data_IF_859411823693
#
_entry.id   IF_859411823693
#
_cell.length_a   1.000
_cell.length_b   1.000
_cell.length_c   1.000
_cell.angle_alpha   90.00
_cell.angle_beta   90.00
_cell.angle_gamma   90.00
#
_symmetry.space_group_name_H-M   'P 1'
#
loop_
_entity.id
_entity.type
_entity.pdbx_description
1 polymer ?
#
# COMPACT_ATOMS: atom_id res chain seq x y z
N UNK A 1 -67.78 -2.81 18.90
CA UNK A 1 -68.09 -3.11 17.65
C UNK A 1 -67.78 -1.87 17.12
N UNK A 2 -67.50 -1.91 16.05
CA UNK A 2 -67.24 -0.48 14.89
C UNK A 2 -68.65 -0.26 14.28
N UNK A 3 -69.17 1.18 14.16
CA UNK A 3 -70.07 1.26 13.22
C UNK A 3 -69.77 1.92 11.73
N UNK A 4 -70.04 1.07 10.89
CA UNK A 4 -69.82 1.25 9.57
C UNK A 4 -70.90 2.23 8.66
N UNK A 5 -72.17 2.31 9.42
CA UNK A 5 -73.19 2.70 8.14
C UNK A 5 -74.16 3.58 9.35
N UNK A 6 -74.18 4.52 9.35
CA UNK A 6 -75.18 5.75 9.84
C UNK A 6 -76.41 6.45 8.94
N UNK A 7 -77.74 5.88 9.37
CA UNK A 7 -78.76 6.49 8.82
C UNK A 7 -79.53 7.19 9.77
N UNK A 8 -80.25 8.02 8.91
CA UNK A 8 -81.29 9.30 9.73
C UNK A 8 -82.39 9.12 8.88
N UNK A 9 -83.46 8.40 9.21
CA UNK A 9 -84.81 8.27 8.42
C UNK A 9 -84.23 7.21 7.31
N UNK A 10 -84.82 7.37 6.09
CA UNK A 10 -84.22 6.52 4.94
C UNK A 10 -83.07 6.66 4.69
N UNK A 11 -82.49 8.14 4.58
CA UNK A 11 -81.13 8.36 4.27
C UNK A 11 -79.42 8.11 4.98
N UNK A 12 -78.91 7.19 4.35
CA UNK A 12 -77.63 6.90 4.88
C UNK A 12 -76.74 8.39 4.47
N UNK A 13 -76.38 8.77 6.00
CA UNK A 13 -75.63 9.89 6.35
C UNK A 13 -74.22 9.12 6.60
N UNK A 14 -73.93 8.25 6.59
CA UNK A 14 -72.22 7.52 6.60
C UNK A 14 -72.44 6.33 6.54
N UNK A 15 -71.05 6.22 5.27
CA UNK A 15 -71.39 4.71 5.06
C UNK A 15 -69.39 3.97 4.67
N UNK A 16 -69.17 3.80 5.76
CA UNK A 16 -67.81 3.51 5.11
C UNK A 16 -67.16 1.83 4.97
N UNK A 17 -68.61 1.37 4.39
CA UNK A 17 -68.71 -0.21 3.84
C UNK A 17 -67.68 -0.07 2.72
N UNK A 18 -67.36 1.11 1.85
CA UNK A 18 -66.67 1.14 0.98
C UNK A 18 -64.81 1.38 1.32
N UNK A 19 -64.52 1.65 2.27
CA UNK A 19 -63.45 2.17 3.11
C UNK A 19 -62.13 1.15 2.54
N UNK A 20 -61.26 1.19 2.08
CA UNK A 20 -59.92 0.52 1.89
C UNK A 20 -58.51 1.07 2.79
N UNK A 21 -59.30 1.76 4.06
CA UNK A 21 -58.18 2.16 4.59
C UNK A 21 -57.22 1.20 5.63
N UNK A 22 -55.88 0.87 5.26
CA UNK A 22 -55.37 0.02 5.86
C UNK A 22 -54.12 0.85 6.95
N UNK A 23 -53.96 0.14 7.91
CA UNK A 23 -52.91 0.67 8.78
C UNK A 23 -50.84 0.54 8.12
N UNK A 24 -50.54 0.22 7.38
CA UNK A 24 -49.91 -0.09 6.24
C UNK A 24 -49.33 0.92 5.47
N UNK A 25 -50.63 1.65 5.17
CA UNK A 25 -50.42 2.83 4.02
C UNK A 25 -50.79 3.80 4.73
N UNK A 26 -50.68 3.94 6.00
CA UNK A 26 -51.42 5.34 6.91
C UNK A 26 -50.05 5.49 7.80
N UNK A 27 -49.50 7.27 7.74
CA UNK A 27 -48.53 7.41 8.37
C UNK A 27 -48.72 7.09 9.97
N UNK A 28 -47.82 6.72 10.66
CA UNK A 28 -47.67 6.13 12.49
C UNK A 28 -48.40 7.28 12.71
N UNK A 29 -49.61 6.71 13.69
CA UNK A 29 -50.29 7.51 14.74
C UNK A 29 -51.45 8.49 14.28
N UNK A 30 -51.83 8.43 12.74
CA UNK A 30 -52.94 8.83 12.50
C UNK A 30 -53.85 7.87 12.30
N UNK A 31 -55.51 8.49 13.01
CA UNK A 31 -56.16 7.58 13.08
C UNK A 31 -57.15 7.63 11.72
N UNK A 32 -58.15 6.58 11.02
CA UNK A 32 -59.05 6.30 10.48
C UNK A 32 -60.01 5.56 10.87
N UNK A 33 -60.29 4.94 10.01
CA UNK A 33 -61.57 3.93 10.32
C UNK A 33 -61.99 3.18 8.95
N UNK A 34 -62.02 1.37 9.11
CA UNK A 34 -61.95 0.37 8.15
C UNK A 34 -63.52 0.11 7.66
N UNK A 35 -63.68 -0.33 6.65
CA UNK A 35 -64.96 -0.81 6.99
C UNK A 35 -65.65 -1.61 7.21
N UNK A 36 -65.28 -1.60 8.91
CA UNK A 36 -65.71 -2.47 9.91
C UNK A 36 -66.66 -0.93 10.64
N UNK A 37 -65.64 -0.04 10.48
CA UNK A 37 -65.96 1.31 11.25
C UNK A 37 -65.25 1.34 12.73
N UNK A 38 -64.71 0.46 12.51
CA UNK A 38 -63.09 0.28 14.03
C UNK A 38 -62.15 1.17 13.37
N UNK A 39 -61.63 1.88 14.46
CA UNK A 39 -60.53 2.30 15.03
C UNK A 39 -59.17 1.81 13.70
N UNK A 40 -58.42 2.65 13.04
CA UNK A 40 -57.19 1.82 12.35
C UNK A 40 -56.24 2.99 13.10
N UNK A 41 -55.31 2.80 13.59
CA UNK A 41 -54.20 3.53 13.86
C UNK A 41 -52.88 3.21 12.33
N UNK A 42 -52.56 3.99 11.84
CA UNK A 42 -51.34 4.05 10.65
C UNK A 42 -50.12 3.33 11.49
N UNK A 43 -49.03 2.49 10.99
CA UNK A 43 -48.23 2.07 10.90
C UNK A 43 -47.11 2.01 10.24
N UNK A 44 -47.07 3.11 9.33
CA UNK A 44 -46.13 3.70 8.51
C UNK A 44 -45.16 3.92 9.02
N UNK A 45 -43.90 3.73 9.37
CA UNK A 45 -43.12 4.46 9.74
C UNK A 45 -42.12 5.29 8.29
N UNK A 46 -42.20 6.73 8.14
CA UNK A 46 -41.11 7.33 7.55
C UNK A 46 -39.59 6.73 8.24
N UNK A 47 -39.10 5.90 7.15
CA UNK A 47 -37.60 5.44 7.54
C UNK A 47 -36.79 6.70 7.30
N UNK A 48 -35.95 7.11 8.34
CA UNK A 48 -35.19 8.15 8.14
C UNK A 48 -33.99 7.93 6.95
N UNK A 49 -34.56 8.04 5.54
CA UNK A 49 -33.91 8.43 4.48
C UNK A 49 -34.25 8.83 3.28
N UNK A 50 -33.99 8.76 2.19
CA UNK A 50 -33.88 9.87 0.80
C UNK A 50 -34.95 9.16 -0.12
N UNK A 51 -35.96 8.37 0.70
CA UNK A 51 -36.71 7.44 0.19
C UNK A 51 -36.08 6.25 -0.99
N UNK A 52 -36.80 5.47 -1.97
CA UNK A 52 -36.17 4.25 -2.72
C UNK A 52 -35.94 4.73 -4.43
N UNK A 53 -36.47 5.79 -4.65
CA UNK A 53 -36.64 6.44 -5.81
C UNK A 53 -35.20 5.93 -6.57
N UNK A 54 -35.79 6.20 -8.30
CA UNK A 54 -34.45 5.91 -8.77
C UNK A 54 -33.53 7.41 -9.21
N UNK A 55 -33.99 8.42 -8.62
CA UNK A 55 -33.48 9.69 -8.70
C UNK A 55 -33.68 10.32 -7.24
N UNK A 56 -32.99 11.42 -7.19
CA UNK A 56 -33.30 12.30 -5.70
C UNK A 56 -32.84 13.04 -5.48
N UNK A 57 -33.60 14.13 -4.98
CA UNK A 57 -33.20 15.74 -5.10
C UNK A 57 -33.30 16.16 -3.36
N UNK A 58 -32.14 17.29 -3.03
CA UNK A 58 -32.61 17.75 -2.12
C UNK A 58 -33.14 19.10 -2.21
N UNK A 59 -34.16 19.13 -0.92
CA UNK A 59 -34.86 20.57 -1.33
C UNK A 59 -34.76 21.66 -0.57
N UNK A 60 -34.61 22.75 -1.06
CA UNK A 60 -33.98 23.98 0.48
C UNK A 60 -35.28 25.26 0.12
N UNK A 61 -35.64 25.75 0.90
CA UNK A 61 -36.27 26.96 0.99
C UNK A 61 -35.77 27.52 -0.14
N UNK A 62 -35.83 29.13 -0.45
CA UNK A 62 -35.68 30.05 -1.64
C UNK A 62 -35.54 31.60 -0.91
N UNK A 63 -34.84 32.02 -1.20
CA UNK A 63 -34.45 33.66 -0.92
C UNK A 63 -34.72 34.84 -2.37
N UNK A 64 -35.01 35.84 -2.33
CA UNK A 64 -34.65 37.01 -3.14
C UNK A 64 -33.55 37.41 -3.09
N UNK A 65 -32.95 37.32 -4.19
CA UNK A 65 -31.51 38.33 -4.98
C UNK A 65 -31.44 39.00 -5.64
N UNK A 66 -31.36 40.25 -5.26
CA UNK A 66 -30.95 41.14 -6.25
C UNK A 66 -30.20 41.13 -7.48
N UNK A 67 -30.09 41.31 -8.48
CA UNK A 67 -28.94 40.74 -9.77
C UNK A 67 -29.18 42.08 -10.52
N UNK A 68 -27.70 42.49 -11.41
CA UNK A 68 -28.45 43.67 -12.34
C UNK A 68 -27.60 43.18 -13.68
N UNK A 69 -27.82 44.02 -14.81
CA UNK A 69 -27.60 43.66 -16.03
C UNK A 69 -25.73 44.74 -16.52
N UNK A 70 -25.56 44.27 -17.47
CA UNK A 70 -24.43 45.24 -17.77
C UNK A 70 -24.63 45.88 -19.00
N UNK A 71 -24.58 47.21 -19.35
CA UNK A 71 -24.48 47.40 -21.39
C UNK A 71 -22.99 48.44 -21.07
N UNK A 72 -21.99 48.11 -21.67
CA UNK A 72 -20.60 48.68 -21.85
C UNK A 72 -20.97 50.25 -22.97
N UNK A 73 -20.35 51.27 -22.76
CA UNK A 73 -20.44 52.03 -23.85
C UNK A 73 -19.14 52.12 -24.83
N UNK A 74 -19.88 52.86 -26.16
CA UNK A 74 -18.65 52.78 -27.22
C UNK A 74 -18.05 54.18 -27.07
N UNK A 75 -17.98 55.30 -26.01
CA UNK A 75 -17.19 56.49 -25.79
C UNK A 75 -16.09 56.06 -24.79
N UNK A 76 -15.14 56.98 -24.96
CA UNK A 76 -14.15 57.42 -24.03
C UNK A 76 -14.08 58.32 -23.12
N UNK A 77 -15.20 59.71 -23.88
CA UNK A 77 -16.18 60.72 -22.96
C UNK A 77 -16.74 60.12 -21.89
N UNK A 78 -16.99 61.28 -21.01
CA UNK A 78 -17.69 60.72 -19.32
C UNK A 78 -19.42 61.23 -20.04
N UNK A 79 -19.95 60.06 -19.46
CA UNK A 79 -21.51 59.78 -20.18
C UNK A 79 -22.58 60.97 -19.94
N UNK A 80 -23.06 62.17 -20.48
CA UNK A 80 -24.39 62.69 -20.12
C UNK A 80 -25.11 61.94 -19.22
N UNK A 81 -25.36 62.66 -18.37
CA UNK A 81 -27.01 62.64 -17.29
C UNK A 81 -26.58 61.97 -16.31
N UNK A 82 -25.19 62.06 -15.71
CA UNK A 82 -24.43 61.11 -14.71
C UNK A 82 -23.51 62.15 -14.29
N UNK A 83 -23.51 62.27 -12.50
CA UNK A 83 -23.15 63.18 -11.39
C UNK A 83 -21.73 63.09 -11.48
N UNK A 84 -20.98 63.65 -11.59
CA UNK A 84 -19.25 63.31 -11.67
C UNK A 84 -18.74 63.57 -10.28
N UNK A 85 -19.49 63.16 -9.22
CA UNK A 85 -19.26 62.48 -7.78
C UNK A 85 -18.83 61.19 -8.12
N UNK A 86 -17.63 61.14 -7.13
CA UNK A 86 -16.99 59.65 -7.73
C UNK A 86 -16.94 59.07 -6.40
N UNK A 87 -17.55 57.79 -6.05
CA UNK A 87 -17.39 56.34 -5.29
C UNK A 87 -17.03 55.27 -5.57
N UNK A 88 -16.36 54.66 -4.44
CA UNK A 88 -15.21 53.63 -5.09
C UNK A 88 -15.99 51.93 -4.56
N UNK A 89 -17.02 51.87 -4.31
CA UNK A 89 -18.17 50.33 -4.36
C UNK A 89 -19.47 50.95 -4.09
N UNK A 90 -20.02 49.87 -4.36
CA UNK A 90 -21.63 50.05 -4.53
C UNK A 90 -22.21 48.31 -3.24
N UNK A 91 -23.73 48.37 -3.15
CA UNK A 91 -24.12 47.54 -2.48
C UNK A 91 -25.92 47.33 -3.27
N UNK A 92 -26.10 46.24 -3.76
CA UNK A 92 -27.78 46.72 -4.13
C UNK A 92 -28.36 45.70 -2.49
N UNK A 93 -29.20 47.16 -2.41
CA UNK A 93 -30.28 47.31 -1.20
C UNK A 93 -31.22 46.35 -1.18
N UNK A 94 -31.79 45.82 -0.70
CA UNK A 94 -33.55 44.37 -0.66
C UNK A 94 -34.65 45.66 -1.27
N UNK A 95 -34.62 46.29 -1.35
CA UNK A 95 -35.83 47.25 -2.14
C UNK A 95 -35.23 47.35 -3.39
N UNK A 96 -33.77 46.72 -4.01
CA UNK A 96 -33.42 46.70 -5.57
C UNK A 96 -32.42 47.76 -6.07
N UNK A 97 -31.99 48.53 -5.36
CA UNK A 97 -31.36 49.94 -6.12
C UNK A 97 -29.91 49.72 -5.57
N UNK A 98 -28.94 49.82 -6.41
CA UNK A 98 -27.47 50.20 -6.35
C UNK A 98 -27.56 51.42 -4.70
N UNK A 99 -26.87 51.31 -4.38
CA UNK A 99 -26.25 52.28 -2.82
C UNK A 99 -24.88 52.01 -3.24
N UNK A 100 -24.23 53.60 -3.85
CA UNK A 100 -23.09 54.07 -3.61
C UNK A 100 -22.01 53.99 -2.18
N UNK A 101 -21.21 53.63 -2.08
CA UNK A 101 -19.90 53.78 -0.93
C UNK A 101 -19.16 55.22 -1.18
N UNK A 102 -18.42 55.67 -0.46
CA UNK A 102 -16.92 56.31 -0.20
C UNK A 102 -16.28 55.91 0.36
N UNK A 103 -15.52 56.52 -0.07
CA UNK A 103 -13.82 55.72 0.48
C UNK A 103 -12.62 56.21 -0.53
N UNK A 104 -11.68 55.35 0.27
CA UNK A 104 -10.38 55.80 -0.01
C UNK A 104 -9.92 55.26 -1.64
N UNK A 105 -9.69 55.14 -2.49
CA UNK A 105 -9.91 55.21 -3.94
C UNK A 105 -8.42 53.84 -4.27
N UNK A 106 -9.27 52.48 -4.72
CA UNK A 106 -8.69 51.35 -4.79
C UNK A 106 -9.67 50.60 -5.62
N UNK A 107 -9.82 50.89 -7.00
CA UNK A 107 -10.35 50.45 -8.20
C UNK A 107 -10.94 51.02 -9.07
N UNK A 108 -12.12 50.36 -9.58
CA UNK A 108 -13.24 51.27 -10.56
C UNK A 108 -13.72 52.36 -9.75
N UNK A 109 -14.15 53.10 -10.66
CA UNK A 109 -14.95 54.47 -10.12
C UNK A 109 -16.63 54.38 -10.58
N UNK A 110 -17.05 54.70 -9.42
CA UNK A 110 -19.17 54.77 -9.63
C UNK A 110 -19.61 56.04 -9.63
N UNK A 111 -20.15 56.37 -10.26
CA UNK A 111 -21.07 57.22 -10.85
C UNK A 111 -22.98 57.21 -10.50
N UNK A 112 -23.48 58.31 -9.87
CA UNK A 112 -24.83 58.57 -9.86
C UNK A 112 -25.61 59.40 -11.06
N UNK A 113 -26.76 58.77 -11.22
CA UNK A 113 -27.24 59.76 -12.15
C UNK A 113 -27.96 60.68 -11.77
N UNK A 114 -27.57 61.86 -12.71
CA UNK A 114 -27.74 63.26 -12.15
C UNK A 114 -29.00 63.68 -11.44
N UNK A 115 -30.31 62.97 -11.50
CA UNK A 115 -31.50 62.83 -11.48
C UNK A 115 -31.57 62.17 -9.92
N UNK A 116 -30.59 61.25 -9.23
CA UNK A 116 -30.76 60.43 -8.30
C UNK A 116 -31.13 60.83 -7.23
N UNK A 117 -31.21 60.52 -6.29
CA UNK A 117 -31.57 61.18 -4.54
C UNK A 117 -30.89 60.27 -3.71
N UNK A 118 -30.29 60.96 -3.08
CA UNK A 118 -29.27 60.55 -1.87
C UNK A 118 -28.12 59.47 -2.83
N UNK A 119 -28.09 58.57 -2.27
CA UNK A 119 -26.80 57.32 -2.86
C UNK A 119 -27.41 56.32 -3.12
N UNK A 120 -28.52 56.19 -3.95
CA UNK A 120 -29.19 55.27 -4.13
C UNK A 120 -30.04 55.62 -5.62
N UNK A 121 -29.53 54.52 -6.45
CA UNK A 121 -30.15 54.33 -7.76
C UNK A 121 -30.28 53.43 -8.74
N UNK A 122 -31.33 53.03 -9.47
CA UNK A 122 -31.25 51.68 -10.15
C UNK A 122 -30.26 51.62 -11.35
N UNK A 123 -29.72 52.75 -11.55
CA UNK A 123 -28.55 52.80 -12.73
C UNK A 123 -27.30 53.03 -12.04
N UNK A 124 -26.44 52.66 -12.33
CA UNK A 124 -25.31 53.75 -12.30
C UNK A 124 -24.12 53.34 -13.59
N UNK A 125 -23.03 54.61 -13.84
CA UNK A 125 -22.01 54.29 -13.91
C UNK A 125 -21.06 53.50 -13.10
N UNK A 126 -20.53 52.80 -14.07
CA UNK A 126 -18.70 52.25 -13.82
C UNK A 126 -17.99 52.79 -14.65
N UNK A 127 -16.91 53.14 -14.20
CA UNK A 127 -15.85 53.24 -15.25
C UNK A 127 -14.35 52.55 -14.32
N UNK A 128 -14.13 51.68 -15.60
CA UNK A 128 -13.09 50.33 -15.04
C UNK A 128 -12.18 51.36 -15.09
N UNK A 129 -10.88 50.81 -13.93
CA UNK A 129 -9.82 51.54 -13.90
C UNK A 129 -8.63 51.17 -14.92
N UNK A 130 -8.75 50.26 -15.71
CA UNK A 130 -7.88 49.60 -16.48
C UNK A 130 -8.48 49.77 -17.95
N UNK A 131 -9.30 50.16 -18.29
CA UNK A 131 -10.41 50.23 -19.55
C UNK A 131 -9.77 51.55 -20.25
N UNK A 132 -8.87 51.51 -20.99
CA UNK A 132 -8.50 52.55 -21.50
C UNK A 132 -9.74 52.96 -22.85
N UNK A 133 -9.76 52.03 -23.68
CA UNK A 133 -10.96 52.06 -24.91
C UNK A 133 -12.07 51.68 -24.10
N UNK A 134 -13.28 52.37 -24.11
CA UNK A 134 -14.93 51.87 -23.85
C UNK A 134 -14.91 51.67 -22.32
N UNK A 135 -14.19 52.92 -21.41
CA UNK A 135 -13.89 52.78 -20.01
C UNK A 135 -15.27 52.85 -19.00
N UNK A 136 -16.00 53.14 -19.81
CA UNK A 136 -17.46 53.22 -19.10
C UNK A 136 -18.71 51.85 -19.35
N UNK A 137 -19.18 51.66 -18.62
CA UNK A 137 -20.28 50.69 -18.13
C UNK A 137 -21.35 50.79 -17.87
N UNK A 138 -22.99 50.91 -17.98
CA UNK A 138 -23.77 51.14 -17.07
C UNK A 138 -24.37 49.98 -16.67
N UNK A 139 -24.21 49.85 -15.12
CA UNK A 139 -24.70 48.71 -14.53
C UNK A 139 -26.72 49.15 -14.47
N UNK A 140 -27.26 48.32 -14.73
CA UNK A 140 -28.87 48.41 -14.27
C UNK A 140 -29.12 47.02 -13.35
N UNK A 141 -29.80 47.61 -12.26
CA UNK A 141 -30.68 46.81 -11.16
C UNK A 141 -31.77 46.51 -12.18
N UNK A 142 -32.09 44.67 -12.44
CA UNK A 142 -33.03 43.75 -12.77
C UNK A 142 -34.62 44.82 -11.99
N UNK A 143 -35.07 44.58 -13.10
CA UNK A 143 -37.00 45.21 -12.61
C UNK A 143 -37.64 44.59 -10.83
N UNK A 144 -37.11 43.09 -11.31
CA UNK A 144 -37.56 42.16 -9.91
C UNK A 144 -36.30 41.29 -9.60
N UNK A 145 -36.33 40.86 -8.40
CA UNK A 145 -35.72 40.12 -7.78
C UNK A 145 -35.05 38.58 -8.43
N UNK A 146 -34.02 37.80 -8.34
CA UNK A 146 -34.29 36.27 -8.70
C UNK A 146 -34.37 35.37 -7.53
N UNK A 147 -35.47 34.84 -7.55
CA UNK A 147 -35.75 33.40 -6.75
C UNK A 147 -34.70 32.52 -6.86
N UNK A 148 -33.43 32.57 -5.94
CA UNK A 148 -32.25 31.56 -5.68
C UNK A 148 -32.71 30.60 -4.69
N UNK A 149 -31.57 29.99 -4.32
CA UNK A 149 -31.64 28.77 -3.10
C UNK A 149 -31.31 29.56 -1.81
N UNK A 150 -32.93 29.40 -1.19
CA UNK A 150 -32.23 29.53 0.26
C UNK A 150 -30.84 29.00 0.99
N UNK A 151 -30.88 29.22 2.22
CA UNK A 151 -29.67 28.75 3.03
C UNK A 151 -30.39 27.26 4.17
N UNK A 152 -31.50 27.34 4.17
CA UNK A 152 -32.33 26.14 4.65
C UNK A 152 -32.73 24.91 4.49
N UNK A 153 -31.90 24.18 4.62
CA UNK A 153 -32.69 22.43 3.88
C UNK A 153 -33.72 21.72 4.24
N UNK A 154 -34.61 21.57 3.57
CA UNK A 154 -36.23 21.42 4.04
C UNK A 154 -36.19 19.38 3.62
N UNK A 155 -35.54 18.84 3.14
CA UNK A 155 -35.45 17.83 3.16
C UNK A 155 -34.92 17.11 2.02
N UNK A 156 -35.60 15.78 1.57
CA UNK A 156 -34.67 15.12 0.83
C UNK A 156 -36.29 14.59 -0.43
N UNK A 157 -36.05 14.21 -1.13
CA UNK A 157 -37.53 13.33 -2.36
C UNK A 157 -36.63 12.67 -2.98
N UNK A 158 -37.95 11.28 -3.84
CA UNK A 158 -37.17 10.73 -4.36
C UNK A 158 -38.51 9.97 -5.47
N UNK A 159 -38.05 10.13 -6.77
CA UNK A 159 -38.94 9.05 -7.40
C UNK A 159 -38.47 8.57 -8.76
N UNK A 160 -39.23 7.96 -9.14
CA UNK A 160 -38.28 7.29 -10.55
C UNK A 160 -38.33 7.46 -11.73
N UNK A 161 -39.23 8.67 -11.77
CA UNK A 161 -39.34 9.60 -13.28
C UNK A 161 -37.82 10.86 -13.00
N UNK A 162 -37.21 10.64 -14.11
CA UNK A 162 -36.15 11.69 -14.39
C UNK A 162 -36.42 12.99 -14.35
N UNK A 163 -37.36 13.50 -14.48
CA UNK A 163 -38.17 14.97 -14.88
C UNK A 163 -39.13 15.68 -14.08
N UNK A 164 -39.89 14.80 -12.62
CA UNK A 164 -40.39 15.23 -12.25
C UNK A 164 -40.21 16.52 -11.09
N UNK A 165 -38.71 16.69 -11.11
CA UNK A 165 -38.40 18.06 -10.41
C UNK A 165 -36.90 19.00 -11.22
N UNK A 166 -37.16 19.58 -11.62
CA UNK A 166 -35.26 20.41 -12.13
C UNK A 166 -33.95 19.77 -11.49
N UNK A 167 -33.33 19.31 -12.41
CA UNK A 167 -32.13 19.23 -12.08
C UNK A 167 -31.27 19.99 -10.76
N UNK A 168 -31.66 21.60 -11.70
CA UNK A 168 -31.38 22.62 -10.49
C UNK A 168 -32.36 23.35 -10.91
N UNK A 169 -32.94 23.70 -9.79
CA UNK A 169 -34.23 25.29 -9.81
C UNK A 169 -34.76 25.61 -8.77
N UNK A 170 -36.15 26.55 -9.47
CA UNK A 170 -37.20 26.46 -8.11
C UNK A 170 -38.22 25.85 -9.08
N UNK A 171 -39.34 24.83 -7.74
CA UNK A 171 -40.31 24.20 -8.46
C UNK A 171 -41.18 24.28 -7.43
N UNK A 172 -42.63 25.15 -7.23
CA UNK A 172 -43.49 24.62 -6.05
C UNK A 172 -43.18 25.24 -4.89
N UNK A 173 -42.56 26.52 -4.99
CA UNK A 173 -41.81 27.77 -4.44
C UNK A 173 -40.82 27.10 -3.19
N UNK A 174 -40.08 26.51 -3.78
CA UNK A 174 -38.81 25.68 -3.55
C UNK A 174 -37.87 25.19 -4.48
N UNK A 175 -36.74 25.17 -3.93
CA UNK A 175 -35.45 24.85 -4.53
C UNK A 175 -34.82 23.43 -4.94
N UNK A 176 -34.69 23.32 -5.48
CA UNK A 176 -34.48 21.39 -5.66
C UNK A 176 -33.30 21.77 -6.72
N UNK A 177 -32.35 20.52 -6.10
CA UNK A 177 -30.99 20.22 -6.89
C UNK A 177 -31.05 18.74 -6.64
N UNK A 178 -30.66 18.00 -7.60
CA UNK A 178 -30.51 16.95 -8.34
C UNK A 178 -29.32 16.04 -7.74
N UNK A 179 -29.23 14.92 -7.21
CA UNK A 179 -28.21 14.61 -5.61
C UNK A 179 -27.76 13.30 -6.10
N UNK A 180 -28.51 12.34 -6.78
CA UNK A 180 -28.57 11.14 -7.22
C UNK A 180 -29.27 10.74 -8.36
N UNK A 181 -29.02 10.29 -9.72
CA UNK A 181 -29.51 9.29 -10.73
C UNK A 181 -29.99 8.13 -10.90
N UNK A 182 -30.03 7.24 -11.66
CA UNK A 182 -30.68 6.09 -11.79
C UNK A 182 -29.58 4.80 -11.80
N UNK A 183 -28.30 5.40 -12.59
CA UNK A 183 -26.88 5.37 -12.82
C UNK A 183 -26.15 5.44 -11.55
N UNK A 184 -26.22 5.79 -10.74
CA UNK A 184 -25.45 6.14 -9.29
C UNK A 184 -25.26 4.87 -8.57
N UNK A 185 -24.16 4.29 -8.63
CA UNK A 185 -23.22 3.04 -8.24
C UNK A 185 -23.18 3.33 -7.26
N UNK A 186 -22.62 4.23 -6.32
CA UNK A 186 -21.57 4.60 -5.35
C UNK A 186 -22.17 3.60 -4.03
N UNK A 187 -20.77 3.11 -3.61
CA UNK A 187 -20.78 2.15 -2.32
C UNK A 187 -19.98 2.75 -1.10
N UNK A 188 -20.07 2.44 -0.06
CA UNK A 188 -19.16 2.38 1.37
C UNK A 188 -17.54 2.17 1.08
N UNK A 189 -17.39 0.76 0.18
CA UNK A 189 -16.65 0.32 -0.32
C UNK A 189 -15.49 1.25 -1.92
N UNK A 190 -16.29 1.88 -2.39
CA UNK A 190 -16.14 2.99 -3.36
C UNK A 190 -14.90 3.76 -3.16
N UNK A 191 -15.49 4.06 -1.86
CA UNK A 191 -14.97 6.04 -1.65
C UNK A 191 -13.85 6.04 -0.06
N UNK A 192 -13.16 6.47 -0.45
CA UNK A 192 -12.53 6.69 1.40
C UNK A 192 -13.59 7.12 2.50
N UNK A 193 -12.67 6.59 3.60
CA UNK A 193 -12.91 6.13 5.12
C UNK A 193 -13.72 8.09 5.02
N UNK A 194 -15.06 8.48 5.59
CA UNK A 194 -15.06 8.96 5.84
C UNK A 194 -15.88 10.39 4.53
N UNK A 195 -15.34 10.11 3.46
CA UNK A 195 -16.54 10.68 2.20
C UNK A 195 -17.63 10.12 2.32
N UNK A 196 -18.60 11.42 1.79
CA UNK A 196 -19.80 10.88 1.82
C UNK A 196 -20.45 10.89 0.33
N UNK A 197 -21.15 10.54 -0.21
CA UNK A 197 -21.67 10.47 -1.09
C UNK A 197 -23.36 10.22 -0.64
N UNK A 198 -24.14 10.27 -1.97
CA UNK A 198 -25.73 10.21 -1.69
C UNK A 198 -26.40 9.23 -3.01
N UNK A 199 -26.92 8.53 -2.95
CA UNK A 199 -27.58 7.90 -3.83
C UNK A 199 -28.89 7.26 -3.97
N UNK A 200 -29.95 6.59 -4.44
CA UNK A 200 -31.22 6.16 -4.50
C UNK A 200 -31.60 5.68 -3.16
N UNK A 201 -30.52 5.26 -2.48
CA UNK A 201 -30.94 4.16 -0.91
C UNK A 201 -30.53 4.91 0.50
N UNK A 202 -29.97 6.39 0.14
CA UNK A 202 -29.64 7.02 1.37
C UNK A 202 -28.31 7.57 0.77
N UNK A 203 -27.99 8.36 2.28
CA UNK A 203 -26.54 8.61 2.20
C UNK A 203 -25.45 7.51 2.63
N UNK A 204 -24.20 7.65 1.72
CA UNK A 204 -23.56 6.77 1.87
C UNK A 204 -22.07 6.98 2.37
N UNK A 205 -21.54 7.01 3.16
CA UNK A 205 -20.01 6.78 3.88
C UNK A 205 -19.04 5.86 3.60
N UNK A 206 -18.00 6.36 2.82
CA UNK A 206 -17.03 5.64 2.19
C UNK A 206 -16.11 4.77 3.78
N UNK A 207 -15.64 3.74 2.77
CA UNK A 207 -14.99 2.78 3.80
C UNK A 207 -13.61 2.66 3.83
N UNK A 208 -13.17 3.23 2.56
CA UNK A 208 -11.83 2.20 2.14
C UNK A 208 -11.18 3.08 3.27
N UNK A 209 -9.90 2.54 3.53
CA UNK A 209 -9.14 3.07 4.98
C UNK A 209 -7.67 3.43 4.20
N UNK A 210 -7.19 4.09 4.07
CA UNK A 210 -6.12 4.79 3.60
C UNK A 210 -4.87 4.47 4.47
N UNK A 211 -3.95 4.19 4.04
CA UNK A 211 -2.53 3.23 4.64
C UNK A 211 -1.28 4.46 4.12
N UNK A 212 -0.98 5.41 5.23
CA UNK A 212 0.42 5.86 4.78
C UNK A 212 1.57 5.13 4.22
N UNK A 213 2.44 5.58 3.96
CA UNK A 213 3.78 5.33 3.93
C UNK A 213 4.62 4.66 4.47
N UNK A 214 5.10 3.50 4.33
CA UNK A 214 5.49 2.72 4.91
C UNK A 214 7.17 1.76 4.10
N UNK A 215 7.97 1.34 5.25
CA UNK A 215 8.87 0.13 4.51
C UNK A 215 8.36 -0.95 4.66
N UNK A 216 8.67 -1.81 3.91
CA UNK A 216 8.39 -3.39 4.19
C UNK A 216 9.04 -4.15 4.29
N UNK A 217 10.24 -4.81 4.75
CA UNK A 217 11.50 -5.54 4.81
C UNK A 217 10.94 -6.84 4.49
N UNK A 218 11.35 -7.43 3.60
CA UNK A 218 11.00 -9.04 3.65
C UNK A 218 11.60 -9.86 4.62
N UNK A 219 10.65 -11.12 4.94
CA UNK A 219 11.71 -11.84 6.17
C UNK A 219 11.34 -13.35 5.88
N UNK A 220 11.03 -14.53 6.05
CA UNK A 220 11.01 -16.11 5.67
C UNK A 220 9.85 -16.08 5.25
N UNK A 221 8.40 -14.79 6.17
CA UNK A 221 7.67 -15.23 5.60
C UNK A 221 6.70 -14.11 5.20
N UNK A 222 5.98 -14.44 4.42
CA UNK A 222 4.89 -13.40 3.77
C UNK A 222 4.88 -12.21 4.64
N UNK A 223 4.81 -10.96 3.80
CA UNK A 223 4.47 -9.58 4.19
C UNK A 223 2.94 -9.56 3.43
N UNK A 224 1.78 -9.47 3.85
CA UNK A 224 0.65 -8.86 3.37
C UNK A 224 0.21 -7.73 3.63
N UNK A 225 0.18 -6.67 2.71
CA UNK A 225 -1.22 -5.42 2.41
C UNK A 225 -2.54 -5.95 2.59
N UNK A 226 -3.09 -5.70 3.70
CA UNK A 226 -4.93 -6.17 3.63
C UNK A 226 -5.30 -5.86 2.51
N UNK A 227 -6.38 -6.53 1.25
CA UNK A 227 -7.08 -6.03 0.36
C UNK A 227 -7.87 -5.10 0.70
N UNK A 228 -8.59 -3.78 0.42
CA UNK A 228 -9.41 -2.69 0.45
C UNK A 228 -9.03 -1.74 0.92
N UNK A 229 -7.39 -1.66 1.27
CA UNK A 229 -6.78 -0.42 1.63
C UNK A 229 -6.88 0.42 0.58
N UNK A 230 -6.52 2.17 0.48
CA UNK A 230 -6.41 3.05 -0.63
C UNK A 230 -4.53 3.69 -0.10
N UNK A 231 -3.68 3.13 -0.79
CA UNK A 231 -2.43 3.44 -0.59
C UNK A 231 -2.07 4.83 -0.80
N UNK A 232 -2.48 6.10 0.23
CA UNK A 232 -1.51 7.39 0.00
C UNK A 232 -0.84 7.79 0.42
N UNK A 233 0.13 6.77 0.48
CA UNK A 233 1.76 7.05 0.62
C UNK A 233 2.59 5.96 0.09
N UNK A 234 3.38 5.79 -0.50
CA UNK A 234 4.75 5.09 -1.17
C UNK A 234 4.88 3.40 0.08
N UNK A 235 4.79 2.36 -0.54
CA UNK A 235 5.08 1.21 -0.25
C UNK A 235 6.26 1.03 -0.68
N UNK A 236 7.54 0.83 -0.15
CA UNK A 236 9.12 0.28 -0.35
C UNK A 236 9.36 -1.03 0.47
N UNK A 237 9.36 -1.80 -0.36
CA UNK A 237 9.12 -3.48 -0.04
C UNK A 237 11.25 -3.32 -0.54
N UNK A 238 11.82 -3.51 0.72
CA UNK A 238 13.14 -3.07 0.40
C UNK A 238 13.58 -4.35 -0.11
N UNK A 239 14.22 -4.16 -1.50
CA UNK A 239 15.79 -5.44 -1.83
C UNK A 239 16.75 -5.51 -1.16
N UNK A 240 17.65 -6.44 -1.18
CA UNK A 240 18.83 -6.50 -0.28
C UNK A 240 20.20 -7.07 -2.15
N UNK A 241 21.06 -5.71 -1.94
CA UNK A 241 22.03 -6.21 -3.03
C UNK A 241 22.54 -7.54 -2.70
N UNK A 242 22.66 -7.85 -1.59
CA UNK A 242 23.39 -9.49 -1.37
C UNK A 242 22.67 -10.62 -2.15
N UNK A 243 21.06 -10.56 -2.57
CA UNK A 243 20.36 -11.59 -3.26
C UNK A 243 20.74 -12.10 -4.56
N UNK A 244 22.26 -12.13 -4.56
CA UNK A 244 22.99 -12.89 -6.03
C UNK A 244 23.13 -14.25 -5.53
N UNK A 245 23.83 -14.63 -6.87
CA UNK A 245 23.91 -16.38 -7.00
C UNK A 245 24.89 -16.70 -6.52
N UNK A 246 25.78 -15.75 -6.25
CA UNK A 246 27.09 -15.99 -6.21
C UNK A 246 27.44 -15.36 -4.29
N UNK A 247 26.19 -15.27 -3.71
CA UNK A 247 26.40 -15.18 -2.41
C UNK A 247 25.29 -16.34 -1.82
N UNK A 248 24.94 -16.96 -3.20
CA UNK A 248 23.75 -18.01 -2.42
C UNK A 248 24.33 -19.65 -2.70
N UNK A 249 24.43 -20.51 -1.71
CA UNK A 249 24.93 -21.70 -1.66
C UNK A 249 24.10 -22.29 -2.58
N UNK A 250 25.44 -22.86 -3.45
CA UNK A 250 24.82 -23.69 -4.65
C UNK A 250 23.89 -24.86 -4.42
N UNK A 251 23.01 -25.00 -5.52
CA UNK A 251 21.79 -25.53 -5.57
C UNK A 251 20.53 -24.91 -4.32
N UNK A 252 20.91 -23.91 -3.59
CA UNK A 252 19.70 -23.50 -3.01
C UNK A 252 19.01 -22.20 -3.47
N UNK A 253 17.48 -22.52 -3.57
CA UNK A 253 17.21 -20.97 -4.20
C UNK A 253 16.42 -19.79 -3.01
N UNK A 254 16.20 -18.95 -3.39
CA UNK A 254 15.91 -17.67 -2.29
C UNK A 254 15.26 -16.83 -2.86
N UNK A 255 13.90 -16.60 -2.77
CA UNK A 255 13.00 -15.80 -4.00
C UNK A 255 13.05 -15.87 -5.57
N UNK A 256 13.41 -17.15 -5.57
CA UNK A 256 14.00 -17.69 -7.17
C UNK A 256 14.85 -17.59 -7.67
N UNK A 257 16.05 -17.03 -7.06
CA UNK A 257 17.31 -16.83 -7.00
C UNK A 257 18.28 -17.88 -6.81
N UNK A 258 18.51 -18.57 -7.96
CA UNK A 258 19.14 -20.35 -7.57
C UNK A 258 20.78 -19.26 -7.21
N UNK A 259 21.20 -20.17 -6.28
CA UNK A 259 22.89 -20.14 -5.88
C UNK A 259 23.84 -20.68 -6.55
N UNK A 260 24.89 -20.04 -6.93
CA UNK A 260 26.40 -20.42 -7.49
C UNK A 260 27.35 -20.70 -6.52
N UNK A 261 27.15 -20.10 -5.05
CA UNK A 261 28.45 -20.50 -4.56
C UNK A 261 28.52 -21.76 -3.77
N UNK A 262 30.31 -22.04 -4.25
CA UNK A 262 30.05 -23.53 -4.46
C UNK A 262 31.12 -23.97 -3.05
N UNK A 263 31.61 -22.50 -2.50
CA UNK A 263 33.01 -22.50 -1.40
C UNK A 263 33.85 -23.13 -1.71
N UNK A 264 35.06 -23.05 -0.46
CA UNK A 264 36.65 -22.64 -1.07
C UNK A 264 36.09 -24.12 -0.33
N UNK A 265 36.58 -25.37 -1.57
CA UNK A 265 37.57 -26.36 -1.01
C UNK A 265 39.13 -25.98 -0.45
N UNK A 266 38.81 -26.08 0.78
CA UNK A 266 40.06 -26.05 1.65
C UNK A 266 40.62 -27.43 1.15
N UNK A 267 41.46 -28.38 0.54
CA UNK A 267 41.36 -29.33 0.20
C UNK A 267 42.30 -29.69 1.53
N UNK A 268 41.93 -30.35 2.57
CA UNK A 268 42.64 -31.30 3.59
C UNK A 268 43.48 -32.18 3.12
N UNK A 269 44.89 -32.37 3.26
CA UNK A 269 46.01 -33.10 2.81
C UNK A 269 45.19 -34.55 3.25
N UNK A 270 45.43 -34.98 2.18
CA UNK A 270 44.82 -36.92 2.34
C UNK A 270 46.08 -37.19 3.33
N UNK A 271 45.29 -38.15 4.14
CA UNK A 271 46.15 -39.19 4.70
C UNK A 271 45.54 -40.37 4.87
N UNK A 272 46.48 -41.22 4.51
CA UNK A 272 47.21 -43.45 4.85
C UNK A 272 47.36 -43.15 5.70
N UNK A 273 47.09 -44.43 5.64
CA UNK A 273 47.96 -45.56 7.31
C UNK A 273 47.70 -46.85 6.60
N UNK A 274 48.94 -47.92 7.29
CA UNK A 274 48.59 -49.15 7.07
C UNK A 274 49.92 -50.26 7.78
N UNK A 275 49.92 -50.88 7.89
CA UNK A 275 50.66 -52.32 7.90
C UNK A 275 51.75 -52.71 7.06
N UNK A 276 53.00 -52.87 7.51
CA UNK A 276 53.54 -53.57 6.16
C UNK A 276 54.71 -54.67 7.09
N UNK A 277 55.13 -55.47 6.36
CA UNK A 277 55.82 -56.96 6.95
C UNK A 277 57.25 -56.26 7.04
N UNK A 278 58.46 -56.77 7.90
CA UNK A 278 59.88 -56.55 7.57
C UNK A 278 60.28 -57.19 6.88
N UNK A 279 61.15 -56.66 5.66
CA UNK A 279 61.60 -58.23 4.95
C UNK A 279 63.39 -58.09 5.17
N UNK A 280 63.72 -58.14 6.05
CA UNK A 280 65.61 -57.89 6.67
C UNK A 280 66.11 -57.01 5.92
N UNK A 281 67.04 -57.90 5.45
CA UNK A 281 67.58 -57.09 4.13
C UNK A 281 67.62 -56.31 2.92
N UNK A 282 66.37 -57.09 2.98
CA UNK A 282 65.35 -56.83 1.23
C UNK A 282 64.63 -55.10 1.04
N UNK A 283 64.61 -54.72 0.26
CA UNK A 283 63.83 -53.50 -0.03
C UNK A 283 62.09 -53.92 0.61
N UNK A 284 61.71 -53.03 0.81
CA UNK A 284 59.85 -52.95 1.16
C UNK A 284 59.48 -51.56 -0.10
N UNK A 285 58.27 -51.78 -0.37
CA UNK A 285 57.54 -51.14 -1.07
C UNK A 285 55.80 -50.84 -0.47
N UNK A 286 55.65 -50.15 -0.51
CA UNK A 286 53.88 -50.07 0.29
C UNK A 286 53.33 -49.00 -0.90
N UNK A 287 52.32 -49.01 -1.04
CA UNK A 287 51.60 -48.51 -1.89
C UNK A 287 50.43 -47.86 -1.02
N UNK A 288 50.60 -46.32 -0.95
CA UNK A 288 49.82 -45.87 0.17
C UNK A 288 48.41 -45.40 -0.22
N UNK A 289 48.16 -45.45 -1.64
CA UNK A 289 46.42 -45.23 -2.29
C UNK A 289 46.65 -43.72 -2.32
N UNK A 290 47.55 -43.26 -2.16
CA UNK A 290 47.69 -41.29 -2.00
C UNK A 290 48.03 -41.11 -3.93
N UNK A 291 47.88 -39.92 -4.05
CA UNK A 291 48.39 -39.28 -5.90
C UNK A 291 49.87 -39.31 -5.53
N UNK A 292 50.42 -38.52 -4.28
CA UNK A 292 51.60 -37.89 -3.83
C UNK A 292 51.79 -38.48 -2.28
N UNK A 293 52.93 -38.28 -2.01
CA UNK A 293 53.17 -38.38 -0.73
C UNK A 293 53.94 -37.64 -0.24
N UNK A 294 54.10 -36.34 0.90
CA UNK A 294 55.03 -35.28 0.79
C UNK A 294 55.32 -35.82 2.48
N UNK A 295 54.63 -36.77 3.31
CA UNK A 295 55.16 -36.87 4.60
C UNK A 295 55.00 -38.54 4.87
N UNK A 296 56.18 -39.32 5.17
CA UNK A 296 55.82 -40.55 5.43
C UNK A 296 56.25 -41.03 6.92
N UNK A 297 55.46 -41.85 7.44
CA UNK A 297 56.71 -42.32 8.71
C UNK A 297 56.26 -43.79 8.59
N UNK A 298 56.81 -44.57 9.25
CA UNK A 298 57.16 -45.83 9.28
C UNK A 298 57.73 -46.11 10.73
N UNK A 299 57.02 -47.48 11.77
CA UNK A 299 57.35 -47.14 13.34
C UNK A 299 56.92 -49.12 13.91
N UNK A 300 57.78 -49.32 14.28
CA UNK A 300 57.72 -51.07 14.67
C UNK A 300 56.94 -51.04 15.85
N UNK A 301 55.98 -51.99 16.23
CA UNK A 301 54.83 -51.88 17.39
C UNK A 301 55.74 -52.60 18.25
N UNK A 302 56.43 -53.42 17.94
CA UNK A 302 57.18 -54.42 18.89
C UNK A 302 58.62 -54.03 19.43
N UNK A 303 59.15 -54.66 20.63
CA UNK A 303 60.08 -54.74 20.90
C UNK A 303 61.26 -55.60 19.95
N UNK A 304 62.60 -54.86 19.75
CA UNK A 304 62.68 -55.54 18.95
C UNK A 304 63.35 -56.72 19.41
N UNK A 305 63.18 -58.24 18.80
CA UNK A 305 63.76 -59.34 18.82
C UNK A 305 65.23 -59.58 18.03
N UNK A 306 65.19 -58.68 17.35
CA UNK A 306 67.27 -58.88 16.53
C UNK A 306 67.14 -57.39 16.43
N UNK A 307 68.26 -57.14 15.27
CA UNK A 307 69.05 -56.05 14.98
C UNK A 307 68.01 -55.42 13.71
N UNK A 308 67.87 -53.63 14.05
CA UNK A 308 66.58 -53.37 13.10
C UNK A 308 67.13 -51.73 13.34
N UNK A 309 65.40 -51.34 12.42
CA UNK A 309 64.86 -49.93 12.43
C UNK A 309 63.88 -50.15 13.06
N UNK A 310 63.79 -49.20 14.47
CA UNK A 310 62.19 -49.05 15.09
C UNK A 310 61.41 -48.17 14.01
N UNK A 311 62.06 -46.88 13.96
CA UNK A 311 61.51 -45.88 13.20
C UNK A 311 62.34 -45.26 12.35
N UNK A 312 61.39 -45.02 11.04
CA UNK A 312 61.95 -44.05 9.56
C UNK A 312 61.46 -42.74 9.13
N UNK A 313 61.71 -41.93 9.17
CA UNK A 313 60.36 -40.77 8.89
C UNK A 313 61.27 -40.64 7.32
N UNK A 314 60.15 -39.94 6.47
CA UNK A 314 60.78 -39.09 5.54
C UNK A 314 59.76 -37.75 5.18
N UNK A 315 60.33 -36.51 5.51
CA UNK A 315 59.48 -35.25 5.12
C UNK A 315 60.80 -34.41 4.06
N UNK A 316 60.28 -33.86 3.31
CA UNK A 316 61.11 -32.62 2.88
C UNK A 316 62.36 -33.76 1.98
N UNK A 317 62.30 -34.15 1.55
CA UNK A 317 62.79 -34.85 0.80
C UNK A 317 64.25 -35.66 1.60
N UNK A 318 64.22 -35.56 3.10
CA UNK A 318 65.25 -36.24 3.89
C UNK A 318 64.78 -37.40 4.43
N UNK A 319 65.45 -38.74 4.51
CA UNK A 319 64.81 -39.19 5.43
C UNK A 319 65.85 -39.74 7.00
N UNK A 320 64.80 -40.05 8.07
CA UNK A 320 65.72 -40.13 9.31
C UNK A 320 64.64 -41.38 9.63
N UNK A 321 66.11 -42.17 10.54
CA UNK A 321 65.24 -43.31 11.07
C UNK A 321 66.49 -43.59 12.47
N UNK A 322 65.51 -44.09 13.16
CA UNK A 322 66.30 -44.76 14.79
C UNK A 322 66.64 -46.15 14.62
N UNK A 323 67.62 -46.89 15.15
CA UNK A 323 67.47 -48.36 14.73
C UNK A 323 68.33 -49.02 16.01
N UNK A 324 67.71 -50.34 16.34
CA UNK A 324 68.66 -50.71 17.35
C UNK A 324 69.40 -52.26 16.78
N UNK A 325 70.84 -52.44 17.43
CA UNK A 325 71.47 -52.91 17.64
C UNK A 325 71.36 -54.44 18.62
N UNK A 326 71.31 -55.62 18.29
CA UNK A 326 70.64 -56.47 18.90
C UNK A 326 72.10 -57.88 19.17
N UNK A 327 72.67 -57.50 20.74
CA UNK A 327 73.83 -58.57 20.90
C UNK A 327 73.55 -59.06 22.37
N UNK A 328 74.60 -60.16 22.50
CA UNK A 328 73.91 -61.23 23.92
C UNK A 328 74.06 -60.29 24.97
N UNK A 329 74.55 -59.55 25.13
CA UNK A 329 74.62 -58.38 26.71
C UNK A 329 74.23 -57.57 26.62
N UNK A 330 73.83 -56.50 25.60
CA UNK A 330 72.82 -55.25 25.40
C UNK A 330 72.23 -54.62 23.97
N UNK A 331 71.04 -54.24 23.91
CA UNK A 331 70.51 -53.37 22.99
C UNK A 331 70.96 -51.63 22.82
N UNK A 332 71.65 -51.59 22.08
CA UNK A 332 72.12 -50.06 21.41
C UNK A 332 71.47 -49.64 20.52
N UNK A 333 71.16 -48.10 20.82
CA UNK A 333 70.27 -46.89 20.22
C UNK A 333 71.25 -47.12 18.75
N UNK A 334 71.07 -46.53 18.11
CA UNK A 334 71.77 -45.58 17.02
C UNK A 334 71.02 -44.86 15.68
N UNK A 335 71.45 -43.65 15.44
CA UNK A 335 70.72 -43.08 14.46
C UNK A 335 71.06 -43.41 13.20
N UNK A 336 70.62 -43.85 12.38
CA UNK A 336 70.43 -44.30 11.06
C UNK A 336 69.40 -44.86 10.54
N UNK A 337 69.21 -44.75 8.73
CA UNK A 337 68.28 -45.21 8.31
C UNK A 337 68.67 -45.90 6.85
N UNK A 338 67.85 -46.69 6.33
CA UNK A 338 67.70 -46.88 4.66
C UNK A 338 67.75 -45.30 4.17
N UNK A 339 67.01 -45.66 2.96
CA UNK A 339 66.90 -44.94 2.16
C UNK A 339 65.33 -44.69 1.88
N UNK A 340 64.79 -43.38 2.06
CA UNK A 340 63.04 -43.84 1.64
C UNK A 340 62.57 -42.80 0.03
N UNK A 341 62.50 -43.55 -0.65
CA UNK A 341 62.17 -43.01 -1.72
C UNK A 341 60.58 -42.95 -2.12
N UNK A 342 60.36 -41.72 -2.36
CA UNK A 342 58.87 -41.52 -2.99
C UNK A 342 58.17 -41.44 -4.92
N UNK A 343 57.58 -42.18 -5.25
CA UNK A 343 57.16 -42.02 -6.75
C UNK A 343 56.28 -42.05 -6.73
N UNK A 344 55.00 -40.60 -6.92
CA UNK A 344 53.50 -40.89 -6.64
C UNK A 344 53.00 -40.94 -5.11
N UNK A 345 51.66 -42.08 -5.24
CA UNK A 345 51.71 -42.55 -3.84
C UNK A 345 52.59 -44.11 -3.42
N UNK A 346 53.46 -44.38 -3.98
CA UNK A 346 54.11 -45.23 -3.95
C UNK A 346 55.23 -45.17 -2.87
N UNK A 347 55.45 -46.01 -2.06
CA UNK A 347 56.84 -45.69 -1.10
C UNK A 347 57.88 -46.68 -0.67
N UNK A 348 59.25 -46.58 -1.53
CA UNK A 348 60.07 -47.84 -0.89
C UNK A 348 61.09 -47.37 -0.16
N UNK A 349 61.34 -48.13 0.85
CA UNK A 349 62.12 -48.64 2.01
C UNK A 349 63.57 -49.14 1.58
N UNK A 350 64.80 -48.89 1.54
CA UNK A 350 65.88 -49.94 1.34
C UNK A 350 67.11 -50.11 2.45
N UNK A 351 67.32 -50.65 3.02
CA UNK A 351 68.34 -50.78 3.70
C UNK A 351 69.62 -50.34 3.05
N UNK A 352 70.48 -49.81 4.26
CA UNK A 352 72.15 -49.64 3.85
C UNK A 352 72.47 -51.13 4.24
N UNK A 353 73.46 -51.06 2.87
CA UNK A 353 74.32 -52.39 2.77
C UNK A 353 75.24 -52.48 3.92
N UNK A 354 75.57 -53.51 4.16
CA UNK A 354 76.23 -53.98 5.87
C UNK A 354 75.92 -53.28 7.12
N UNK A 355 74.73 -52.56 7.46
CA UNK A 355 74.31 -51.91 8.39
C UNK A 355 72.90 -52.24 9.10
N UNK A 356 73.35 -53.38 9.79
CA UNK A 356 72.05 -54.31 10.40
C UNK A 356 70.89 -53.16 10.96
N UNK A 357 71.69 -52.22 11.63
CA UNK A 357 70.31 -51.43 12.62
C UNK A 357 69.48 -50.67 11.50
N UNK A 358 69.47 -50.58 9.86
CA UNK A 358 68.56 -49.89 8.87
C UNK A 358 68.10 -50.46 8.61
N UNK A 359 67.97 -52.30 8.73
CA UNK A 359 67.25 -53.48 8.44
C UNK A 359 65.60 -53.26 8.79
N UNK A 360 64.75 -53.44 8.20
CA UNK A 360 63.11 -53.92 8.88
C UNK A 360 63.54 -55.37 8.67
N UNK A 361 62.93 -55.34 10.60
CA UNK A 361 62.90 -56.47 11.28
C UNK A 361 62.80 -57.31 10.57
N UNK A 362 63.41 -58.94 10.47
CA UNK A 362 62.34 -59.84 8.93
C UNK A 362 60.97 -60.15 10.10
N UNK A 363 60.03 -60.44 9.42
CA UNK A 363 58.80 -61.10 9.77
C UNK A 363 58.28 -59.62 11.06
N UNK A 364 58.64 -58.70 11.30
CA UNK A 364 57.74 -57.89 12.42
C UNK A 364 57.07 -56.93 11.48
N UNK A 365 56.07 -56.35 12.11
CA UNK A 365 55.27 -55.75 11.78
C UNK A 365 55.55 -53.97 12.06
N UNK A 366 55.17 -53.30 10.93
CA UNK A 366 55.56 -52.08 10.88
C UNK A 366 54.12 -51.15 10.86
N UNK A 367 53.26 -49.95 11.22
CA UNK A 367 52.86 -49.58 10.90
C UNK A 367 53.18 -47.99 10.30
N UNK A 368 52.49 -47.73 9.13
CA UNK A 368 53.00 -46.33 8.41
C UNK A 368 51.70 -45.70 8.46
N UNK A 369 52.06 -44.26 8.07
CA UNK A 369 51.37 -42.92 7.98
C UNK A 369 51.85 -42.21 6.66
N UNK A 370 51.25 -41.73 5.79
CA UNK A 370 51.63 -41.30 4.85
C UNK A 370 50.59 -39.90 4.47
N UNK A 371 51.07 -38.86 3.94
CA UNK A 371 50.55 -37.30 3.78
C UNK A 371 50.54 -37.06 2.42
N UNK A 372 49.48 -36.92 1.58
CA UNK A 372 49.61 -36.28 0.87
C UNK A 372 49.74 -34.57 0.46
#
# INVERSE_FOLDING_TARGET
>A
MGINKVMYGSKTVIDLSGSTVAPDKMLEGIIGYNAAGEEVIGTHQCQAGIGTGAYVWAIYDTKEEWNYTTKSLTSASFPDGYDSTTYVGWTITNDGYFELNKGTTSGDTYYLPEDSVGRKAKKILRKGRYSVINPYTVMTVKDAPDTVKGDNLLGYISTDAEDAYPLKGVQDNKYYIRISGSDADVTAGKMLSGIVGYTNNGKVTGSIQSQAAQTITPGASDKTIASGKYLSGTQTIKGDANLLAENIKNGVSIFGVVGSFAGGSSGGSKTAQGTVTGAGADPVTIDTGLDNVSTFVLFCHKSASTSGVISAAYADGITTGVGVSYSQYFKTVGYGSGTIAVEGGTVSYTPKDNTAITKLMQGAEYTWIAIE
#
